data_IF_092219216313
#
_entry.id   IF_092219216313
#
_cell.length_a   1.000
_cell.length_b   1.000
_cell.length_c   1.000
_cell.angle_alpha   90.00
_cell.angle_beta   90.00
_cell.angle_gamma   90.00
#
_symmetry.space_group_name_H-M   'P 1'
#
loop_
_entity.id
_entity.type
_entity.pdbx_description
1 polymer ?
#
# COMPACT_ATOMS: atom_id res chain seq x y z
N UNK A 1 13.67 7.55 -5.55
CA UNK A 1 12.83 6.73 -4.96
C UNK A 1 13.66 5.86 -5.49
N UNK A 2 14.07 5.19 -6.64
CA UNK A 2 14.91 4.08 -7.14
C UNK A 2 15.77 3.82 -5.96
N UNK A 3 16.72 4.68 -5.35
CA UNK A 3 18.29 4.43 -3.82
C UNK A 3 17.18 3.93 -3.27
N UNK A 4 16.21 3.94 -2.83
CA UNK A 4 15.60 3.31 -1.68
C UNK A 4 15.76 1.80 -1.33
N UNK A 5 16.49 1.33 -0.52
CA UNK A 5 16.53 -0.28 0.10
C UNK A 5 15.46 -1.01 0.08
N UNK A 6 15.56 -2.34 -0.48
CA UNK A 6 14.22 -3.04 -0.57
C UNK A 6 14.50 -4.24 0.48
N UNK A 7 13.16 -4.75 1.02
CA UNK A 7 13.27 -5.71 2.10
C UNK A 7 14.46 -6.28 2.09
N UNK A 8 15.59 -6.56 3.07
CA UNK A 8 16.82 -7.76 2.75
C UNK A 8 16.31 -9.46 2.64
N UNK A 9 15.43 -9.38 3.25
CA UNK A 9 14.54 -10.67 3.44
C UNK A 9 13.34 -10.82 3.35
N UNK A 10 12.15 -10.46 2.39
CA UNK A 10 10.59 -10.20 2.08
C UNK A 10 10.38 -11.81 2.22
N UNK A 11 9.66 -11.84 3.59
CA UNK A 11 8.91 -13.51 4.01
C UNK A 11 7.45 -13.72 2.67
N UNK A 12 8.34 -14.90 1.92
CA UNK A 12 6.98 -15.52 0.96
C UNK A 12 5.97 -15.84 1.65
N UNK A 13 5.85 -16.31 2.93
CA UNK A 13 4.76 -16.58 3.87
C UNK A 13 3.66 -15.04 4.14
N UNK A 14 4.44 -14.06 4.32
CA UNK A 14 3.68 -13.00 4.73
C UNK A 14 3.83 -11.77 3.18
N UNK A 15 3.60 -12.64 2.37
CA UNK A 15 3.95 -12.08 0.90
C UNK A 15 4.03 -10.52 0.85
N UNK A 16 5.67 -10.24 1.27
CA UNK A 16 5.85 -9.13 1.75
C UNK A 16 6.69 -8.28 -0.08
N UNK A 17 5.63 -8.51 -1.24
CA UNK A 17 6.06 -7.88 -2.22
C UNK A 17 6.01 -6.57 -2.45
N UNK A 18 7.50 -5.60 -2.41
CA UNK A 18 7.36 -4.37 -2.49
C UNK A 18 6.72 -3.48 -3.55
N UNK A 19 6.25 -2.67 -3.44
CA UNK A 19 5.44 -1.68 -4.62
C UNK A 19 6.81 -1.53 -5.57
N UNK A 20 7.15 -1.81 -6.62
CA UNK A 20 8.09 -1.41 -7.47
C UNK A 20 8.28 0.59 -7.68
N UNK A 21 9.18 0.95 -7.54
CA UNK A 21 9.36 2.66 -7.31
C UNK A 21 8.99 3.22 -8.47
N UNK A 22 8.85 2.99 -9.65
CA UNK A 22 7.76 3.79 -10.93
C UNK A 22 6.71 3.67 -10.92
N UNK A 23 5.88 2.33 -10.21
CA UNK A 23 4.50 1.85 -9.98
C UNK A 23 4.36 3.17 -9.01
N UNK A 24 4.88 3.06 -7.41
CA UNK A 24 4.58 3.76 -6.55
C UNK A 24 4.76 5.45 -6.89
N UNK A 25 5.54 5.47 -8.02
CA UNK A 25 5.31 7.02 -8.52
C UNK A 25 4.44 7.38 -9.04
N UNK A 26 4.14 6.50 -9.64
CA UNK A 26 2.86 6.92 -10.45
C UNK A 26 1.51 7.01 -9.88
N UNK A 27 1.85 5.88 -8.85
CA UNK A 27 0.15 6.13 -8.14
C UNK A 27 0.36 7.63 -7.35
N UNK A 28 1.50 7.66 -6.64
CA UNK A 28 1.74 8.71 -5.53
C UNK A 28 1.14 9.98 -6.81
N UNK A 29 1.24 10.28 -8.25
CA UNK A 29 1.35 10.94 -8.69
C UNK A 29 -0.17 11.38 -9.23
N UNK A 30 -0.47 10.20 -9.10
CA UNK A 30 -2.22 9.75 -9.86
C UNK A 30 -2.81 10.96 -8.59
N UNK A 31 -2.47 10.90 -7.06
CA UNK A 31 -3.21 11.46 -6.34
C UNK A 31 -3.13 12.25 -5.84
N UNK A 32 -1.61 12.82 -6.38
CA UNK A 32 -1.26 14.11 -6.31
C UNK A 32 -2.29 14.79 -7.25
N UNK A 33 -2.13 14.57 -8.69
CA UNK A 33 -2.69 15.34 -9.51
C UNK A 33 -4.44 15.26 -9.45
N UNK A 34 -4.88 14.56 -8.10
CA UNK A 34 -6.46 14.50 -7.88
C UNK A 34 -6.43 14.88 -6.70
N UNK A 35 -5.50 15.61 -6.02
CA UNK A 35 -5.94 16.60 -5.06
C UNK A 35 -5.89 15.48 -3.83
N UNK A 36 -5.36 14.33 -3.56
CA UNK A 36 -5.92 13.72 -3.02
C UNK A 36 -4.27 13.63 -2.03
N UNK A 37 -3.70 13.98 -2.20
CA UNK A 37 -1.93 13.71 -1.48
C UNK A 37 -1.75 15.59 -1.15
N UNK A 38 -1.58 16.28 -1.57
CA UNK A 38 -1.21 17.58 -1.43
C UNK A 38 -1.88 18.55 0.21
N UNK A 39 -0.78 18.52 0.85
CA UNK A 39 -1.63 19.19 2.12
C UNK A 39 -2.40 18.18 3.25
N UNK A 40 -2.90 16.89 3.00
CA UNK A 40 -3.57 16.01 3.00
C UNK A 40 -3.07 15.14 4.07
N UNK A 41 -3.46 14.51 5.06
CA UNK A 41 -3.24 13.86 5.98
C UNK A 41 -2.87 12.35 5.52
N UNK A 42 -2.06 11.62 5.06
CA UNK A 42 -2.01 10.44 4.72
C UNK A 42 -1.39 8.90 5.36
N UNK A 43 -1.82 7.48 5.36
CA UNK A 43 -1.34 6.68 5.98
C UNK A 43 -1.23 5.32 4.63
N UNK A 44 0.00 4.73 5.25
CA UNK A 44 0.43 3.76 4.14
C UNK A 44 0.44 2.81 5.60
N UNK A 45 -0.79 1.55 5.04
CA UNK A 45 -1.13 0.35 5.40
C UNK A 45 -0.36 -0.79 5.03
N UNK A 46 0.69 -1.14 5.85
CA UNK A 46 1.60 -2.48 5.54
C UNK A 46 2.73 -1.85 4.72
N UNK A 47 3.34 -0.74 5.56
CA UNK A 47 4.26 0.30 4.55
C UNK A 47 5.43 -0.22 4.01
N UNK A 48 5.86 -1.79 4.34
CA UNK A 48 6.79 -2.30 4.11
C UNK A 48 8.27 -1.35 4.55
N UNK A 49 9.00 -1.53 3.17
CA UNK A 49 9.84 -0.42 3.25
C UNK A 49 9.37 1.05 2.88
N UNK A 50 8.60 1.09 3.09
CA UNK A 50 7.92 2.84 3.17
C UNK A 50 7.97 3.43 1.84
N UNK A 51 7.97 2.61 0.67
CA UNK A 51 7.59 3.77 -0.85
C UNK A 51 6.37 4.56 -0.60
N UNK A 52 5.22 4.17 -0.45
CA UNK A 52 4.28 4.89 -0.48
C UNK A 52 3.94 6.02 0.47
N UNK A 53 4.69 5.97 1.36
CA UNK A 53 4.93 7.11 2.02
C UNK A 53 5.44 7.94 2.01
N UNK A 54 6.53 7.69 1.51
CA UNK A 54 7.83 8.73 1.13
C UNK A 54 7.70 9.29 -0.11
N UNK A 55 6.87 8.82 -1.00
CA UNK A 55 6.57 9.07 -2.68
C UNK A 55 5.03 10.27 -1.51
N UNK A 56 4.43 10.03 -0.96
CA UNK A 56 3.17 10.75 -0.68
C UNK A 56 4.19 12.11 -0.17
N UNK A 57 4.97 11.67 1.11
CA UNK A 57 5.38 12.83 1.43
C UNK A 57 6.09 14.12 0.62
N UNK A 58 6.85 13.14 -0.50
CA UNK A 58 7.44 13.97 -1.28
C UNK A 58 6.96 14.76 -2.58
N UNK A 59 5.62 14.39 -2.58
CA UNK A 59 4.69 15.25 -3.20
C UNK A 59 3.70 16.57 -2.41
N UNK A 60 4.29 16.58 -1.33
CA UNK A 60 3.93 17.23 -0.49
C UNK A 60 2.78 17.35 0.58
N UNK A 61 2.25 15.93 0.61
CA UNK A 61 1.96 15.22 2.00
C UNK A 61 1.91 16.18 3.18
N UNK A 62 0.94 16.59 3.93
CA UNK A 62 0.93 16.95 5.24
C UNK A 62 1.12 15.72 6.09
N UNK A 63 0.62 15.94 7.10
CA UNK A 63 0.77 14.53 8.03
C UNK A 63 0.89 13.43 7.43
N UNK A 64 2.32 12.66 7.39
CA UNK A 64 2.17 11.17 6.96
C UNK A 64 2.80 10.22 7.93
N UNK A 65 2.00 9.12 7.95
CA UNK A 65 2.53 7.80 8.71
C UNK A 65 2.47 6.68 8.19
N UNK A 66 3.13 5.67 8.40
CA UNK A 66 3.15 4.13 7.89
C UNK A 66 3.24 3.39 9.07
N UNK A 67 2.77 2.15 9.04
CA UNK A 67 2.40 1.46 9.71
C UNK A 67 2.21 -0.22 9.30
N UNK A 68 3.24 -1.13 9.69
CA UNK A 68 3.72 -2.25 9.32
C UNK A 68 3.95 -3.39 10.89
N UNK A 69 3.96 -4.62 10.68
CA UNK A 69 3.71 -5.09 12.06
C UNK A 69 5.45 -6.03 11.99
N UNK A 70 5.70 -5.80 10.97
CA UNK A 70 7.41 -6.47 10.77
C UNK A 70 8.55 -5.63 11.11
N UNK A 71 9.01 -5.67 12.29
CA UNK A 71 10.11 -4.64 12.82
C UNK A 71 11.25 -4.13 11.95
N UNK A 72 11.81 -5.62 10.84
CA UNK A 72 12.41 -5.68 10.10
C UNK A 72 12.58 -4.76 9.00
N UNK A 73 10.78 -4.49 8.38
CA UNK A 73 10.45 -3.75 7.36
C UNK A 73 10.51 -2.15 7.65
N UNK A 74 9.84 -1.88 9.77
CA UNK A 74 10.38 -0.41 10.25
C UNK A 74 11.04 -0.09 10.07
N UNK A 75 12.48 -0.72 10.22
CA UNK A 75 13.69 -0.52 10.06
C UNK A 75 14.16 0.15 8.72
N UNK A 76 14.04 -0.59 7.95
CA UNK A 76 14.22 -0.46 6.39
C UNK A 76 13.74 1.20 6.16
N UNK A 77 12.19 1.20 6.30
CA UNK A 77 11.27 2.52 6.09
C UNK A 77 11.67 3.47 6.78
N UNK A 78 12.16 3.24 7.99
CA UNK A 78 13.15 4.79 8.67
C UNK A 78 14.54 4.93 7.89
N UNK A 79 14.82 4.23 7.79
CA UNK A 79 16.56 4.26 7.05
C UNK A 79 15.67 5.42 5.81
N UNK A 80 15.26 4.62 4.80
CA UNK A 80 14.52 5.31 3.67
C UNK A 80 14.30 6.40 3.63
N UNK A 81 13.15 6.64 5.10
CA UNK A 81 12.76 8.17 5.04
C UNK A 81 14.21 8.87 5.40
N UNK A 82 14.80 8.51 6.20
CA UNK A 82 16.29 9.41 6.64
C UNK A 82 16.90 9.49 5.52
N UNK A 83 17.24 8.80 4.22
CA UNK A 83 17.64 8.90 2.98
C UNK A 83 17.12 9.80 2.05
N UNK A 84 15.48 9.60 1.74
CA UNK A 84 14.84 10.69 1.28
C UNK A 84 14.79 12.12 1.74
N UNK A 85 15.06 12.11 3.19
CA UNK A 85 15.14 13.41 3.66
C UNK A 85 13.64 14.09 4.13
N UNK A 86 12.71 13.15 4.37
CA UNK A 86 10.96 12.95 5.07
C UNK A 86 11.03 12.72 6.40
N UNK A 87 10.47 13.48 6.69
CA UNK A 87 9.54 13.36 8.11
C UNK A 87 8.61 12.34 8.31
N UNK A 88 7.96 11.36 8.40
CA UNK A 88 7.09 10.55 8.46
C UNK A 88 6.77 9.80 10.16
N UNK A 89 5.92 9.32 10.44
CA UNK A 89 5.45 8.70 11.87
C UNK A 89 5.29 7.50 11.54
N UNK A 90 6.14 6.90 11.73
CA UNK A 90 6.90 5.21 11.69
C UNK A 90 5.78 4.47 12.98
N UNK A 91 5.24 3.63 12.59
CA UNK A 91 4.56 2.96 13.72
C UNK A 91 4.25 1.54 13.80
N UNK A 92 4.91 0.48 14.42
CA UNK A 92 5.16 -0.96 14.70
C UNK A 92 4.01 -1.36 15.05
N UNK A 93 2.61 -2.61 14.53
CA UNK A 93 1.85 -2.42 14.65
C UNK A 93 0.76 -3.54 13.97
N UNK A 94 -0.17 -3.83 14.64
CA UNK A 94 -1.22 -4.68 12.97
C UNK A 94 -2.05 -3.68 12.53
N UNK A 95 -2.46 -3.59 11.35
CA UNK A 95 -3.05 -2.57 11.07
C UNK A 95 -4.65 -2.41 11.45
N UNK A 96 -5.03 -3.35 11.96
CA UNK A 96 -6.26 -4.30 12.64
C UNK A 96 -6.43 -2.41 13.88
N UNK A 97 -5.03 -2.06 14.33
CA UNK A 97 -5.37 -1.06 15.77
C UNK A 97 -5.31 0.40 15.04
N UNK A 98 -5.00 0.25 13.98
CA UNK A 98 -5.24 1.77 13.19
C UNK A 98 -6.97 2.01 13.35
N UNK A 99 -7.20 3.15 14.29
CA UNK A 99 -8.50 3.74 14.41
C UNK A 99 -8.57 5.14 14.34
N UNK A 100 -7.62 6.58 13.87
CA UNK A 100 -7.34 6.96 13.53
C UNK A 100 -7.95 7.38 11.89
N UNK A 101 -8.73 9.03 11.80
CA UNK A 101 -8.67 9.24 10.40
C UNK A 101 -7.66 9.65 9.54
N UNK A 102 -7.99 9.55 8.28
CA UNK A 102 -6.94 10.17 7.45
C UNK A 102 -7.58 10.43 6.25
N UNK A 103 -7.23 11.87 5.81
CA UNK A 103 -8.10 12.21 4.38
C UNK A 103 -7.27 10.93 3.27
N UNK A 104 -5.87 10.88 2.88
CA UNK A 104 -5.95 9.89 2.37
C UNK A 104 -5.01 8.14 2.99
N UNK A 105 -6.06 7.05 2.27
CA UNK A 105 -5.02 5.72 2.81
C UNK A 105 -4.24 5.37 1.62
N UNK A 106 -3.23 4.97 1.82
CA UNK A 106 -2.60 3.99 0.64
C UNK A 106 -1.88 2.76 1.05
N UNK A 107 -1.92 1.94 0.13
CA UNK A 107 -1.71 0.46 0.45
C UNK A 107 -1.40 -0.53 -0.77
N UNK A 108 -0.66 -1.69 -0.16
CA UNK A 108 -0.26 -2.41 -0.92
C UNK A 108 -0.41 -4.22 -0.02
N UNK A 109 -1.39 -4.17 0.16
CA UNK A 109 -1.58 -5.62 0.85
C UNK A 109 -1.32 -7.26 0.17
N UNK A 110 -1.00 -7.99 1.03
CA UNK A 110 -0.96 -9.26 1.07
C UNK A 110 -1.96 -9.57 0.10
N UNK A 111 -1.67 -10.29 -1.13
CA UNK A 111 -2.89 -10.49 -2.14
C UNK A 111 -3.49 -11.65 -2.14
N UNK A 112 -3.81 -12.47 -0.96
CA UNK A 112 -4.30 -13.96 -0.18
C UNK A 112 -3.42 -14.91 -0.81
N UNK A 113 -2.39 -15.06 -1.65
CA UNK A 113 -1.94 -16.39 -2.40
C UNK A 113 -1.38 -17.68 -1.48
N UNK A 114 -0.55 -16.79 -0.45
CA UNK A 114 -0.27 -17.62 0.64
C UNK A 114 -1.27 -17.62 1.87
N UNK A 115 -1.81 -17.01 1.88
CA UNK A 115 -2.84 -16.83 3.15
C UNK A 115 -3.98 -15.91 2.54
N UNK A 116 -4.78 -17.40 2.72
CA UNK A 116 -6.65 -16.83 2.44
C UNK A 116 -6.81 -15.67 3.25
N UNK A 117 -7.25 -14.60 2.27
CA UNK A 117 -8.09 -13.57 2.91
C UNK A 117 -7.16 -12.89 3.46
N UNK A 118 -6.05 -12.77 3.24
CA UNK A 118 -4.76 -11.87 3.96
C UNK A 118 -4.69 -10.55 4.13
N UNK A 119 -5.30 -10.01 2.41
CA UNK A 119 -5.89 -8.36 2.36
C UNK A 119 -7.18 -7.96 3.04
N UNK A 120 -7.93 -8.90 3.49
CA UNK A 120 -9.11 -8.25 4.63
C UNK A 120 -8.95 -7.25 4.94
N UNK A 121 -8.04 -7.62 6.20
CA UNK A 121 -7.88 -6.75 7.62
C UNK A 121 -7.52 -5.31 7.02
N UNK A 122 -6.70 -5.13 6.08
CA UNK A 122 -6.30 -3.96 5.47
C UNK A 122 -7.65 -3.29 4.69
N UNK A 123 -8.36 -3.84 3.86
CA UNK A 123 -9.23 -3.48 3.43
C UNK A 123 -10.10 -2.51 4.72
N UNK A 124 -10.40 -3.80 5.64
CA UNK A 124 -11.30 -3.31 7.23
C UNK A 124 -10.74 -1.98 7.54
N UNK A 125 -9.54 -2.08 7.76
CA UNK A 125 -8.65 -0.67 8.48
C UNK A 125 -8.80 0.53 7.19
N UNK A 126 -8.55 0.32 6.10
CA UNK A 126 -8.56 1.52 5.07
C UNK A 126 -9.93 1.65 5.30
N UNK A 127 -11.23 1.30 4.92
CA UNK A 127 -12.23 1.56 5.44
C UNK A 127 -13.02 2.42 6.30
N UNK A 128 -12.34 1.84 7.33
CA UNK A 128 -12.82 2.47 8.71
C UNK A 128 -11.63 4.13 8.82
N UNK A 129 -10.89 3.98 8.63
CA UNK A 129 -9.77 5.13 9.01
C UNK A 129 -9.12 5.98 7.54
N UNK A 130 -9.95 5.83 6.22
CA UNK A 130 -9.55 6.73 5.14
C UNK A 130 -10.59 7.41 4.44
N UNK A 131 -10.92 8.42 4.03
CA UNK A 131 -11.53 9.12 2.89
C UNK A 131 -11.46 8.43 1.58
N UNK A 132 -10.22 8.80 1.13
CA UNK A 132 -10.01 8.16 -0.11
C UNK A 132 -8.99 7.40 0.00
N UNK A 133 -8.81 6.07 -0.50
CA UNK A 133 -7.82 5.15 -0.30
C UNK A 133 -7.58 4.46 -1.85
N UNK A 134 -6.61 4.40 -2.21
CA UNK A 134 -5.65 3.77 -3.04
C UNK A 134 -5.20 2.05 -2.65
N UNK A 135 -5.58 1.51 -3.56
CA UNK A 135 -5.30 0.44 -2.44
C UNK A 135 -4.93 -0.88 -4.28
N UNK A 136 -3.78 -1.79 -3.93
CA UNK A 136 -3.45 -2.70 -4.83
C UNK A 136 -4.36 -3.97 -4.45
N UNK A 137 -5.08 -4.66 -5.11
CA UNK A 137 -5.85 -6.19 -4.89
C UNK A 137 -5.58 -6.69 -6.50
N UNK A 138 -5.52 -8.28 -6.11
CA UNK A 138 -5.06 -9.40 -6.83
C UNK A 138 -6.68 -9.15 -7.72
N UNK A 139 -6.49 -9.02 -8.81
CA UNK A 139 -7.47 -9.23 -10.07
C UNK A 139 -9.01 -9.99 -9.45
N UNK A 140 -8.07 -10.84 -9.26
CA UNK A 140 -9.17 -12.48 -9.19
C UNK A 140 -10.14 -12.25 -7.91
N UNK A 141 -10.26 -10.88 -6.81
CA UNK A 141 -11.00 -10.85 -5.50
C UNK A 141 -11.79 -9.69 -5.94
N UNK A 142 -11.69 -8.83 -7.44
CA UNK A 142 -13.10 -7.51 -7.36
C UNK A 142 -13.91 -7.96 -7.42
N UNK A 143 -14.71 -9.20 -7.44
CA UNK A 143 -15.98 -9.10 -7.04
C UNK A 143 -16.64 -9.22 -5.10
N UNK A 144 -15.62 -9.52 -4.52
CA UNK A 144 -15.39 -9.08 -2.78
C UNK A 144 -15.20 -8.07 -2.75
N UNK A 145 -13.95 -7.34 -3.19
CA UNK A 145 -13.92 -6.05 -3.10
C UNK A 145 -14.91 -4.97 -3.30
N UNK A 146 -15.33 -5.40 -4.67
CA UNK A 146 -16.60 -4.16 -5.23
C UNK A 146 -17.89 -4.30 -3.84
N UNK A 147 -17.97 -5.60 -3.45
CA UNK A 147 -18.89 -5.50 -2.65
C UNK A 147 -18.93 -5.12 -1.07
N UNK A 148 -17.67 -5.32 -0.68
CA UNK A 148 -17.13 -4.75 0.46
C UNK A 148 -17.19 -3.36 0.43
N UNK A 149 -16.70 -2.23 -0.47
CA UNK A 149 -16.99 -1.62 -0.81
C UNK A 149 -17.87 -0.40 -0.84
N UNK A 150 -19.25 -1.21 -1.66
CA UNK A 150 -20.48 -0.67 -1.55
C UNK A 150 -20.91 -1.31 -0.09
N UNK A 151 -20.79 -1.97 0.26
CA UNK A 151 -21.58 -2.43 1.48
C UNK A 151 -21.09 -1.43 2.73
N UNK A 152 -19.86 -0.71 2.75
CA UNK A 152 -19.41 0.43 3.42
C UNK A 152 -19.55 2.08 3.18
N UNK A 153 -20.84 1.67 2.25
CA UNK A 153 -21.03 3.18 1.27
C UNK A 153 -20.30 3.91 0.97
N UNK A 154 -19.29 3.07 0.32
CA UNK A 154 -18.21 3.92 -0.01
C UNK A 154 -18.22 3.37 -1.88
N UNK A 155 -17.31 4.48 -3.20
CA UNK A 155 -17.79 4.31 -4.53
C UNK A 155 -16.20 4.18 -4.78
N UNK A 156 -16.08 3.49 -5.68
CA UNK A 156 -15.13 2.87 -6.77
C UNK A 156 -15.16 4.03 -7.54
N UNK A 157 -14.13 5.00 -7.67
CA UNK A 157 -13.62 5.75 -8.81
C UNK A 157 -12.90 5.86 -10.12
N UNK A 158 -11.61 5.24 -9.71
CA UNK A 158 -10.91 4.65 -10.43
C UNK A 158 -10.16 3.11 -10.17
N UNK A 159 -10.35 2.77 -11.41
CA UNK A 159 -9.46 1.22 -11.51
C UNK A 159 -8.48 1.04 -12.92
N UNK A 160 -7.47 0.81 -12.39
CA UNK A 160 -6.63 1.04 -13.49
C UNK A 160 -5.23 -0.80 -13.19
N UNK A 161 -5.03 -1.10 -14.06
CA UNK A 161 -4.71 -2.65 -14.00
C UNK A 161 -2.93 -2.88 -14.08
N UNK A 162 -2.07 -3.56 -13.23
CA UNK A 162 -0.94 -3.39 -13.14
C UNK A 162 -0.33 -4.69 -13.44
N UNK A 163 0.72 -5.16 -13.86
CA UNK A 163 1.56 -6.14 -14.18
C UNK A 163 2.59 -6.17 -13.14
N UNK A 164 2.63 -7.02 -11.66
CA UNK A 164 4.24 -6.73 -10.88
C UNK A 164 4.73 -7.31 -10.97
N UNK A 165 5.85 -7.70 -11.01
CA UNK A 165 7.35 -8.42 -10.92
C UNK A 165 7.27 -8.79 -9.83
N UNK A 166 7.37 -10.83 -9.51
CA UNK A 166 7.49 -11.22 -8.66
C UNK A 166 8.63 -11.70 -8.54
N UNK A 167 9.85 -11.41 -7.27
CA UNK A 167 10.74 -11.87 -7.75
C UNK A 167 11.54 -12.91 -7.23
N UNK A 168 12.17 -13.94 -8.36
CA UNK A 168 11.85 -15.33 -7.76
C UNK A 168 12.34 -15.78 -6.20
N UNK A 169 11.56 -16.29 -5.36
CA UNK A 169 11.97 -17.01 -4.42
C UNK A 169 12.55 -17.75 -3.91
N UNK A 170 12.64 -19.09 -5.17
CA UNK A 170 13.41 -20.25 -4.83
C UNK A 170 14.45 -20.74 -6.45
N UNK A 171 15.61 -21.12 -5.74
CA UNK A 171 16.33 -21.50 -6.59
C UNK A 171 16.46 -22.90 -7.55
N UNK A 172 15.32 -23.09 -7.79
CA UNK A 172 14.74 -24.61 -9.24
C UNK A 172 13.67 -24.10 -9.94
N UNK A 173 13.41 -22.56 -10.00
CA UNK A 173 12.44 -21.87 -11.13
C UNK A 173 13.41 -21.38 -12.46
N UNK A 174 13.93 -22.33 -13.22
CA UNK A 174 14.93 -21.90 -14.62
C UNK A 174 13.28 -20.93 -14.96
N UNK A 175 13.61 -19.69 -15.55
CA UNK A 175 13.19 -18.62 -16.44
C UNK A 175 11.68 -18.50 -16.55
N UNK A 176 11.49 -17.36 -16.34
CA UNK A 176 10.06 -15.90 -16.50
C UNK A 176 10.12 -15.62 -15.14
N UNK A 177 10.18 -14.15 -15.07
CA UNK A 177 9.73 -13.22 -14.50
C UNK A 177 8.23 -13.53 -14.24
N UNK A 178 7.51 -14.33 -12.91
CA UNK A 178 6.49 -13.88 -13.07
C UNK A 178 6.13 -13.06 -12.54
N UNK A 179 4.54 -12.57 -13.52
CA UNK A 179 3.90 -11.47 -13.16
C UNK A 179 2.55 -11.32 -12.20
N UNK A 180 2.02 -10.86 -11.70
CA UNK A 180 0.79 -10.66 -10.84
C UNK A 180 -0.08 -9.80 -11.57
N UNK A 181 -1.23 -10.18 -12.32
CA UNK A 181 -2.37 -8.99 -12.22
C UNK A 181 -2.86 -8.47 -11.05
N UNK A 182 -2.50 -7.19 -11.27
CA UNK A 182 -2.97 -6.61 -10.11
C UNK A 182 -3.74 -5.21 -10.17
N UNK A 183 -4.81 -4.86 -9.52
CA UNK A 183 -5.73 -4.06 -9.97
C UNK A 183 -5.23 -2.60 -8.89
N UNK A 184 -4.93 -1.78 -9.03
CA UNK A 184 -5.24 -0.25 -8.26
C UNK A 184 -7.18 -0.22 -8.32
N UNK A 185 -7.01 0.17 -6.95
CA UNK A 185 -8.29 1.14 -7.07
C UNK A 185 -8.07 1.49 -6.16
N UNK A 186 -8.74 3.31 -6.40
CA UNK A 186 -8.99 4.44 -5.82
C UNK A 186 -11.02 4.25 -5.58
N UNK A 187 -11.10 4.81 -4.26
CA UNK A 187 -12.38 4.83 -3.86
C UNK A 187 -12.54 5.79 -3.00
N UNK A 188 -13.76 6.05 -2.61
CA UNK A 188 -14.17 7.12 -2.07
C UNK A 188 -14.84 6.36 -0.90
N UNK A 189 -14.70 6.60 0.85
CA UNK A 189 -15.63 6.65 1.60
C UNK A 189 -16.69 7.04 2.60
N UNK A 190 -17.83 6.86 2.08
CA UNK A 190 -19.03 7.70 2.65
C UNK A 190 -18.77 8.58 4.24
N UNK A 191 -19.01 9.77 4.24
CA UNK A 191 -18.92 10.42 5.61
C UNK A 191 -19.69 9.77 6.28
N UNK A 192 -19.43 8.70 7.24
CA UNK A 192 -20.41 8.67 8.70
C UNK A 192 -21.03 9.71 9.21
#
# INVERSE_FOLDING_TARGET
MESLDPLPHPAPSAEQYPTPAGIAAEVAYLAYAKGDIHGRSVMDLGCGNGVLAIAAKLLGAGPVAGVDSDPLAMEVALRNAERAQVDIAWRLADVRAIHEAFDTVLMNPPFGSQRRHADRPFLDAALASGHIVYTFLNAKAEAYVRHRIESAAGRITDRLAYAFPIPHTFAFHRDELRRIDVILYRFEVGKR
#
